data_IF_973222211881
#
_entry.id   IF_973222211881
#
_cell.length_a   1.000
_cell.length_b   1.000
_cell.length_c   1.000
_cell.angle_alpha   90.00
_cell.angle_beta   90.00
_cell.angle_gamma   90.00
#
_symmetry.space_group_name_H-M   'P 1'
#
loop_
_entity.id
_entity.type
_entity.pdbx_description
1 polymer ?
#
# COMPACT_ATOMS: atom_id res chain seq x y z
N UNK A 1 15.17 10.19 -45.61
CA UNK A 1 13.72 10.34 -44.80
C UNK A 1 12.94 9.39 -43.81
N UNK A 2 12.78 8.21 -43.69
CA UNK A 2 12.50 7.38 -43.18
C UNK A 2 13.55 6.81 -41.71
N UNK A 3 14.44 6.99 -41.63
CA UNK A 3 15.51 6.97 -40.28
C UNK A 3 15.35 8.31 -39.24
N UNK A 4 14.60 9.28 -39.88
CA UNK A 4 13.97 10.33 -38.58
C UNK A 4 13.07 10.26 -38.28
N UNK A 5 11.74 9.37 -38.74
CA UNK A 5 10.44 9.23 -38.26
C UNK A 5 10.90 7.61 -37.59
N UNK A 6 11.91 6.67 -37.37
CA UNK A 6 12.07 6.19 -36.62
C UNK A 6 12.71 6.21 -35.01
N UNK A 7 13.56 7.38 -35.39
CA UNK A 7 14.34 8.09 -34.46
C UNK A 7 12.93 9.09 -33.32
N UNK A 8 12.24 9.42 -34.43
CA UNK A 8 11.61 10.35 -33.76
C UNK A 8 10.64 9.45 -33.04
N UNK A 9 9.57 8.19 -33.48
CA UNK A 9 9.25 7.42 -32.80
C UNK A 9 9.88 6.63 -31.49
N UNK A 10 11.12 6.33 -31.71
CA UNK A 10 11.80 5.78 -30.68
C UNK A 10 12.10 7.19 -29.26
N UNK A 11 12.27 8.12 -29.75
CA UNK A 11 12.38 9.07 -28.38
C UNK A 11 11.08 9.89 -28.11
N UNK A 12 9.83 9.60 -28.64
CA UNK A 12 8.70 9.96 -28.66
C UNK A 12 8.06 9.15 -27.92
N UNK A 13 8.24 7.37 -28.14
CA UNK A 13 7.82 6.70 -27.12
C UNK A 13 9.00 6.20 -25.96
N UNK A 14 10.38 7.42 -25.90
CA UNK A 14 11.31 7.59 -24.75
C UNK A 14 9.90 8.23 -23.58
N UNK A 15 8.26 7.90 -23.93
CA UNK A 15 7.77 8.24 -22.43
C UNK A 15 8.31 6.85 -21.43
N UNK A 16 8.07 7.31 -19.78
CA UNK A 16 8.38 7.02 -18.78
C UNK A 16 9.83 5.70 -18.55
N UNK A 17 10.65 5.93 -18.58
CA UNK A 17 12.10 5.04 -17.83
C UNK A 17 11.08 3.58 -17.46
N UNK A 18 11.67 2.27 -17.75
CA UNK A 18 11.12 1.32 -16.99
C UNK A 18 11.16 1.83 -16.11
N UNK A 19 12.05 2.23 -15.30
CA UNK A 19 12.60 2.42 -13.75
C UNK A 19 11.11 3.49 -13.56
N UNK A 20 11.23 4.42 -13.70
CA UNK A 20 9.84 5.23 -13.59
C UNK A 20 8.27 4.60 -13.90
N UNK A 21 8.19 3.81 -14.76
CA UNK A 21 7.05 3.23 -14.53
C UNK A 21 7.04 1.90 -13.16
N UNK A 22 8.08 1.48 -13.30
CA UNK A 22 7.86 0.46 -12.20
C UNK A 22 8.04 1.31 -10.93
N UNK A 23 8.32 2.74 -10.67
CA UNK A 23 8.29 3.92 -9.23
C UNK A 23 6.74 3.93 -9.02
N UNK A 24 6.44 4.08 -10.15
CA UNK A 24 4.94 4.75 -10.34
C UNK A 24 3.81 3.83 -9.67
N UNK A 25 3.99 2.73 -10.51
CA UNK A 25 3.61 1.20 -9.97
C UNK A 25 3.81 0.76 -8.41
N UNK A 26 4.69 1.13 -7.87
CA UNK A 26 5.54 0.80 -6.69
C UNK A 26 4.53 1.88 -5.82
N UNK A 27 4.90 3.20 -6.16
CA UNK A 27 4.07 4.21 -5.59
C UNK A 27 2.58 3.92 -5.52
N UNK A 28 2.00 3.60 -5.97
CA UNK A 28 0.59 3.56 -5.78
C UNK A 28 0.08 1.78 -5.05
N UNK A 29 0.70 0.99 -5.25
CA UNK A 29 1.44 -0.26 -4.12
C UNK A 29 1.38 0.02 -2.39
N UNK A 30 2.57 1.19 -2.13
CA UNK A 30 2.58 1.24 -1.17
C UNK A 30 1.34 2.67 -0.73
N UNK A 31 0.58 3.29 -1.55
CA UNK A 31 -0.30 4.01 -1.20
C UNK A 31 -1.56 3.18 -0.60
N UNK A 32 -1.75 2.06 -1.34
CA UNK A 32 -2.71 1.21 -1.07
C UNK A 32 -2.11 0.74 0.33
N UNK A 33 -1.07 0.19 0.38
CA UNK A 33 -0.44 -0.13 1.95
C UNK A 33 -0.81 0.69 3.05
N UNK A 34 -0.66 1.62 3.06
CA UNK A 34 -1.02 2.68 3.54
C UNK A 34 -2.40 3.04 4.24
N UNK A 35 -3.05 3.19 2.99
CA UNK A 35 -4.94 3.27 3.21
C UNK A 35 -4.97 1.90 3.89
N UNK A 36 -4.73 0.68 4.10
CA UNK A 36 -5.35 -0.26 4.62
C UNK A 36 -4.60 -0.79 6.06
N UNK A 37 -3.85 0.29 5.83
CA UNK A 37 -2.91 0.33 7.41
C UNK A 37 -3.64 1.31 7.97
N UNK A 38 -3.93 2.19 7.82
CA UNK A 38 -4.76 3.77 8.58
C UNK A 38 -5.75 2.97 9.22
N UNK A 39 -6.44 1.86 8.65
CA UNK A 39 -7.90 1.49 9.08
C UNK A 39 -7.21 -0.02 10.00
N UNK A 40 -6.70 -0.60 9.72
CA UNK A 40 -6.05 -1.70 10.78
C UNK A 40 -5.19 -1.50 12.12
N UNK A 41 -4.72 -0.62 12.04
CA UNK A 41 -4.24 0.45 13.11
C UNK A 41 -3.95 1.60 13.06
N UNK A 42 -5.14 2.52 13.52
CA UNK A 42 -5.56 3.77 13.31
C UNK A 42 -4.10 4.33 14.68
N UNK A 43 -3.63 5.41 14.15
CA UNK A 43 -2.62 5.86 15.18
C UNK A 43 -3.69 6.32 16.50
N UNK A 44 -3.11 5.86 17.76
CA UNK A 44 -3.57 6.16 18.80
C UNK A 44 -3.92 7.80 18.94
N UNK A 45 -4.96 8.22 19.15
CA UNK A 45 -4.84 9.64 19.41
C UNK A 45 -3.75 10.42 20.59
N UNK A 46 -3.16 11.80 19.78
CA UNK A 46 -2.12 12.42 20.95
C UNK A 46 -2.83 12.60 22.09
N UNK A 47 -2.19 12.32 22.95
CA UNK A 47 -2.42 12.44 24.45
C UNK A 47 -2.90 14.10 24.15
N UNK A 48 -4.02 14.75 25.02
CA UNK A 48 -4.17 15.76 24.93
C UNK A 48 -3.75 17.08 25.28
N UNK A 49 -3.03 17.85 24.10
CA UNK A 49 -2.33 19.04 24.94
C UNK A 49 -2.68 19.54 26.07
N UNK A 50 -2.34 19.75 27.18
CA UNK A 50 -2.73 20.27 28.47
C UNK A 50 -2.16 22.09 27.87
N UNK A 51 -2.96 22.34 27.60
CA UNK A 51 -3.09 23.83 27.44
C UNK A 51 -3.55 24.57 27.64
N UNK A 52 -3.04 25.09 29.88
CA UNK A 52 -3.92 25.41 30.79
C UNK A 52 -2.97 25.66 31.87
N UNK A 53 -2.58 26.52 32.24
CA UNK A 53 -1.47 26.63 33.52
C UNK A 53 -2.37 26.55 34.85
N UNK A 54 -1.64 26.60 36.18
CA UNK A 54 -2.02 26.58 37.06
C UNK A 54 -1.61 25.30 38.22
N UNK A 55 -0.70 25.50 38.88
CA UNK A 55 -0.73 25.26 40.40
C UNK A 55 -0.29 23.31 41.00
N UNK A 56 0.81 23.40 41.52
CA UNK A 56 1.05 22.38 42.73
C UNK A 56 -0.34 22.46 43.61
N UNK A 57 -0.12 20.91 43.89
CA UNK A 57 -0.93 20.63 44.92
C UNK A 57 -1.89 19.40 45.14
N UNK A 58 -1.86 17.98 45.50
CA UNK A 58 -2.93 17.20 45.71
C UNK A 58 -2.49 15.91 45.46
N UNK A 59 -1.88 14.85 46.88
CA UNK A 59 -2.40 13.51 46.32
C UNK A 59 -3.53 13.27 46.63
N UNK A 60 -3.93 12.02 45.42
CA UNK A 60 -4.80 11.05 45.76
C UNK A 60 -5.13 10.55 44.61
N UNK A 61 -4.07 9.27 44.45
CA UNK A 61 -4.99 7.49 44.00
C UNK A 61 -6.94 7.45 44.91
N UNK A 62 -7.24 7.36 44.12
CA UNK A 62 -7.36 5.65 43.79
C UNK A 62 -7.61 5.38 42.56
N UNK A 63 -7.75 3.53 42.40
CA UNK A 63 -7.86 2.71 41.08
C UNK A 63 -9.78 2.73 40.79
N UNK A 64 -10.06 2.74 39.53
CA UNK A 64 -10.93 2.50 38.75
C UNK A 64 -10.65 1.28 37.72
N UNK A 65 -10.43 -0.02 37.81
CA UNK A 65 -10.53 -0.69 36.83
C UNK A 65 -11.61 -0.71 35.51
N UNK A 66 -11.28 0.17 34.49
CA UNK A 66 -12.20 -0.94 33.42
C UNK A 66 -10.88 -1.48 32.83
N UNK A 67 -10.18 -2.10 32.78
CA UNK A 67 -10.14 -3.47 31.86
C UNK A 67 -10.90 -4.00 31.59
N UNK A 68 -11.97 -3.73 30.34
CA UNK A 68 -12.97 -4.35 29.61
C UNK A 68 -12.08 -4.68 27.93
N UNK A 69 -11.45 -5.87 28.39
CA UNK A 69 -11.36 -6.72 27.46
C UNK A 69 -12.67 -6.79 26.40
N UNK A 70 -12.58 -6.00 25.24
CA UNK A 70 -13.06 -6.85 23.89
C UNK A 70 -11.56 -7.71 23.22
N UNK A 71 -10.85 -8.65 24.00
CA UNK A 71 -11.25 -9.78 23.12
C UNK A 71 -10.90 -9.60 21.66
N UNK A 72 -9.98 -9.49 21.15
CA UNK A 72 -10.12 -9.65 19.76
C UNK A 72 -11.11 -10.10 18.79
N UNK A 73 -12.27 -9.62 18.55
CA UNK A 73 -12.75 -10.01 17.48
C UNK A 73 -11.58 -9.43 16.37
N UNK A 74 -11.72 -10.41 15.34
CA UNK A 74 -11.15 -10.22 14.16
C UNK A 74 -11.65 -8.95 13.74
N UNK A 75 -10.76 -7.77 13.27
CA UNK A 75 -11.05 -6.55 12.96
C UNK A 75 -11.12 -6.88 11.07
N UNK A 76 -12.61 -7.59 11.36
CA UNK A 76 -12.82 -7.55 9.85
C UNK A 76 -13.59 -5.59 9.68
N UNK A 77 -12.98 -5.07 9.80
CA UNK A 77 -13.10 -3.80 9.49
C UNK A 77 -13.27 -3.51 7.98
N UNK A 78 -14.20 -3.60 7.40
CA UNK A 78 -14.81 -3.19 5.65
C UNK A 78 -14.50 -2.16 5.55
N UNK A 79 -13.80 -1.86 4.51
CA UNK A 79 -13.43 -0.07 4.13
C UNK A 79 -14.55 0.47 3.94
N UNK A 80 -14.11 1.61 4.48
CA UNK A 80 -15.42 3.57 4.67
C UNK A 80 -15.30 3.10 2.82
N UNK A 81 -16.58 3.40 2.19
CA UNK A 81 -16.95 4.37 1.40
C UNK A 81 -16.08 4.94 0.28
N UNK A 82 -15.46 6.03 1.13
CA UNK A 82 -14.41 6.88 0.69
C UNK A 82 -13.07 6.41 0.15
N UNK A 83 -12.63 5.41 1.28
CA UNK A 83 -11.48 4.82 1.79
C UNK A 83 -11.47 3.58 0.33
N UNK A 84 -12.25 3.06 -0.20
CA UNK A 84 -12.81 1.74 -0.95
C UNK A 84 -12.71 2.55 -2.30
N UNK A 85 -13.69 4.34 -2.24
CA UNK A 85 -12.99 4.63 -3.43
C UNK A 85 -11.80 4.92 -3.93
N UNK A 86 -10.85 5.07 -3.03
CA UNK A 86 -9.39 5.58 -2.93
C UNK A 86 -8.95 4.52 -3.43
N UNK A 87 -9.36 3.09 -2.98
CA UNK A 87 -8.34 2.05 -3.46
C UNK A 87 -8.50 1.29 -4.63
N UNK A 88 -10.17 1.62 -5.45
CA UNK A 88 -10.17 1.18 -6.59
C UNK A 88 -9.92 2.36 -7.52
N UNK A 89 -9.45 3.61 -7.02
CA UNK A 89 -8.87 4.16 -7.76
C UNK A 89 -7.30 3.57 -8.35
N UNK A 90 -6.55 3.81 -6.84
CA UNK A 90 -5.04 3.24 -6.99
C UNK A 90 -5.34 1.59 -8.04
N UNK A 91 -6.02 1.02 -7.58
CA UNK A 91 -5.77 -0.59 -8.24
C UNK A 91 -6.09 0.13 -9.64
N UNK A 92 -7.32 0.44 -10.44
CA UNK A 92 -7.13 1.28 -11.58
C UNK A 92 -6.32 1.56 -12.25
N UNK A 93 -5.52 2.95 -11.69
CA UNK A 93 -4.08 3.54 -12.04
C UNK A 93 -2.81 2.03 -12.05
N UNK A 94 -2.81 1.23 -11.41
CA UNK A 94 -1.80 -0.33 -11.35
C UNK A 94 -2.15 -0.49 -12.98
N UNK A 95 -3.69 -1.15 -13.11
CA UNK A 95 -3.64 -1.44 -14.06
C UNK A 95 -3.60 -0.97 -15.28
N UNK A 96 -3.74 0.49 -15.22
CA UNK A 96 -3.40 1.01 -16.62
C UNK A 96 -1.88 1.48 -16.40
N UNK A 97 -0.68 1.38 -15.91
CA UNK A 97 0.22 1.62 -15.59
C UNK A 97 0.73 -0.02 -16.46
N UNK A 98 -0.09 -1.27 -16.05
CA UNK A 98 0.73 -2.48 -16.53
C UNK A 98 -0.40 -2.86 -17.70
N UNK A 99 -1.35 -1.77 -18.61
CA UNK A 99 -1.87 -1.81 -19.63
C UNK A 99 -1.24 -0.87 -20.88
N UNK A 100 -0.56 0.29 -20.36
CA UNK A 100 0.06 1.12 -21.60
C UNK A 100 1.52 0.65 -21.26
N UNK A 101 2.34 -0.28 -20.63
CA UNK A 101 3.29 -0.53 -20.65
C UNK A 101 3.69 -2.07 -20.55
N UNK A 102 2.47 -2.55 -21.03
CA UNK A 102 2.64 -4.41 -21.35
C UNK A 102 4.46 -4.77 -21.57
N UNK A 103 4.59 -4.21 -22.75
CA UNK A 103 6.06 -4.52 -23.45
C UNK A 103 6.80 -4.65 -22.10
N UNK A 104 7.12 -4.02 -21.35
CA UNK A 104 7.82 -3.38 -19.98
C UNK A 104 7.84 -4.67 -18.98
N UNK A 105 7.30 -5.43 -18.83
CA UNK A 105 6.62 -6.63 -18.04
C UNK A 105 6.63 -8.10 -18.60
N UNK A 106 7.44 -8.73 -17.73
CA UNK A 106 7.27 -10.13 -18.41
C UNK A 106 5.40 -10.93 -18.40
N UNK A 107 5.75 -11.20 -19.10
CA UNK A 107 4.19 -12.08 -20.08
C UNK A 107 3.27 -12.79 -18.37
N UNK A 108 4.47 -13.62 -17.80
CA UNK A 108 3.51 -14.40 -16.75
C UNK A 108 3.21 -13.10 -15.37
N UNK A 109 4.56 -11.92 -15.27
CA UNK A 109 4.25 -11.39 -14.22
C UNK A 109 2.99 -10.27 -14.57
N UNK A 110 2.88 -9.81 -16.08
CA UNK A 110 1.37 -9.23 -16.15
C UNK A 110 -0.18 -10.14 -15.66
N UNK A 111 -0.03 -11.38 -15.95
CA UNK A 111 -0.97 -12.22 -15.43
C UNK A 111 -1.25 -12.09 -13.94
N UNK A 112 -0.21 -12.73 -13.49
CA UNK A 112 -0.06 -12.50 -12.07
C UNK A 112 -0.56 -11.65 -10.94
N UNK A 113 -0.29 -10.42 -11.69
CA UNK A 113 -0.39 -9.31 -11.61
C UNK A 113 -1.38 -8.42 -11.21
N UNK A 114 -2.31 -9.02 -12.41
CA UNK A 114 -3.21 -8.58 -12.64
C UNK A 114 -4.35 -9.47 -12.14
N UNK A 115 -4.33 -10.66 -11.63
CA UNK A 115 -4.81 -11.61 -10.87
C UNK A 115 -5.05 -11.18 -9.48
N UNK A 116 -4.09 -10.72 -8.93
CA UNK A 116 -4.06 -10.04 -7.45
C UNK A 116 -4.69 -8.80 -7.47
N UNK A 117 -4.73 -7.88 -8.40
CA UNK A 117 -5.04 -6.98 -8.40
C UNK A 117 -6.55 -6.88 -8.26
N UNK A 118 -7.00 -8.44 -9.03
CA UNK A 118 -8.79 -8.30 -9.58
C UNK A 118 -9.07 -8.87 -7.65
N UNK A 119 -7.93 -9.87 -7.00
CA UNK A 119 -8.23 -10.19 -5.42
C UNK A 119 -8.39 -8.62 -4.70
N UNK A 120 -7.82 -8.52 -4.94
CA UNK A 120 -7.16 -6.90 -4.34
C UNK A 120 -8.56 -5.83 -3.99
N UNK A 121 -9.01 -6.42 -4.99
CA UNK A 121 -10.32 -5.52 -5.48
C UNK A 121 -11.69 -5.61 -5.02
N UNK A 122 -11.35 -7.33 -4.77
CA UNK A 122 -12.78 -8.05 -4.06
C UNK A 122 -13.62 -8.54 -5.45
N UNK A 123 -12.82 -8.71 -6.23
CA UNK A 123 -13.66 -8.83 -7.95
C UNK A 123 -13.97 -10.69 -7.84
N UNK A 124 -13.00 -11.12 -7.05
CA UNK A 124 -12.96 -12.79 -6.88
C UNK A 124 -13.77 -13.13 -5.53
N UNK A 125 -14.07 -12.32 -4.80
CA UNK A 125 -15.06 -12.16 -3.84
C UNK A 125 -14.84 -11.08 -2.23
N UNK A 126 -15.60 -11.04 -1.67
CA UNK A 126 -15.75 -10.01 -0.12
C UNK A 126 -14.31 -10.36 0.12
N UNK A 127 -13.25 -9.39 0.40
CA UNK A 127 -11.86 -9.41 0.95
C UNK A 127 -12.00 -8.39 2.24
N UNK A 128 -11.39 -8.51 3.31
CA UNK A 128 -11.36 -8.12 4.52
C UNK A 128 -9.87 -6.81 3.93
N UNK A 129 -9.93 -5.95 4.88
CA UNK A 129 -8.72 -5.30 5.07
C UNK A 129 -7.41 -6.01 5.50
N UNK A 130 -7.53 -6.98 6.81
CA UNK A 130 -6.21 -7.85 6.61
C UNK A 130 -5.71 -8.99 5.46
N UNK A 131 -7.04 -9.02 4.95
CA UNK A 131 -6.87 -9.98 3.46
C UNK A 131 -5.99 -9.52 2.50
N UNK A 132 -6.78 -8.01 2.32
CA UNK A 132 -6.27 -6.96 1.35
C UNK A 132 -4.41 -6.63 1.62
N UNK A 133 -3.88 -6.62 3.05
CA UNK A 133 -2.56 -6.73 3.49
C UNK A 133 -1.83 -7.81 3.06
N UNK A 134 -2.63 -8.97 3.34
CA UNK A 134 -1.76 -9.95 3.05
C UNK A 134 -1.53 -10.45 1.67
N UNK A 135 -2.61 -9.48 0.64
CA UNK A 135 -2.16 -10.12 -0.83
C UNK A 135 -1.43 -8.80 -1.05
N UNK A 136 -1.27 -8.05 -0.46
CA UNK A 136 -0.08 -6.85 -1.09
C UNK A 136 1.23 -6.91 -0.47
N UNK A 137 1.07 -8.07 0.81
CA UNK A 137 2.95 -8.66 1.36
C UNK A 137 2.97 -9.39 0.13
N UNK A 138 1.94 -10.34 -0.07
CA UNK A 138 2.30 -11.31 -1.10
C UNK A 138 2.87 -10.78 -2.71
N UNK A 139 2.31 -9.67 -3.05
CA UNK A 139 2.89 -8.93 -4.48
C UNK A 139 4.10 -7.93 -3.96
N UNK A 140 4.28 -8.22 -3.06
CA UNK A 140 5.95 -7.45 -3.20
C UNK A 140 6.93 -8.24 -2.49
N UNK A 141 6.64 -9.33 -1.79
CA UNK A 141 7.76 -10.54 -2.18
C UNK A 141 8.05 -11.38 -3.41
N UNK A 142 6.86 -11.18 -4.09
CA UNK A 142 6.71 -12.26 -5.43
C UNK A 142 7.61 -11.62 -6.52
N UNK A 143 6.88 -10.33 -7.06
CA UNK A 143 7.26 -9.38 -8.42
C UNK A 143 8.97 -8.72 -7.29
N UNK A 144 9.96 -8.74 -8.26
CA UNK A 144 11.22 -8.06 -8.45
C UNK A 144 11.14 -6.50 -8.20
N UNK A 145 10.20 -6.18 -9.15
CA UNK A 145 9.56 -4.95 -9.58
C UNK A 145 9.20 -3.46 -8.79
N UNK A 146 8.54 -5.09 -7.30
CA UNK A 146 7.94 -4.27 -6.16
C UNK A 146 8.94 -4.01 -4.58
N UNK A 147 10.57 -4.75 -5.31
CA UNK A 147 10.95 -4.76 -4.00
C UNK A 147 12.18 -4.26 -3.68
N UNK A 148 11.75 -2.82 -3.69
CA UNK A 148 13.22 -1.78 -3.85
C UNK A 148 12.28 -0.49 -2.72
N UNK A 149 11.23 -1.00 -1.67
CA UNK A 149 10.78 -0.32 -1.19
C UNK A 149 10.21 -0.62 0.40
N UNK A 150 11.28 -1.35 0.98
CA UNK A 150 10.77 -1.97 2.33
C UNK A 150 11.73 -1.41 3.26
N UNK A 151 12.82 -1.27 2.61
CA UNK A 151 13.64 -0.46 3.79
C UNK A 151 15.07 0.11 3.38
N UNK A 152 15.27 1.23 4.52
CA UNK A 152 16.60 1.90 3.44
C UNK A 152 17.70 0.68 4.42
N UNK A 153 17.51 -0.65 4.23
CA UNK A 153 18.66 -1.60 4.51
C UNK A 153 18.33 -2.62 3.44
N UNK A 154 19.88 -3.04 3.12
CA UNK A 154 19.51 -3.67 1.76
C UNK A 154 18.81 -5.02 2.45
N UNK A 155 18.26 -6.47 1.93
CA UNK A 155 17.81 -7.33 2.11
C UNK A 155 18.86 -8.16 2.88
N UNK A 156 20.10 -8.08 2.58
CA UNK A 156 20.86 -8.55 3.20
C UNK A 156 21.39 -8.48 5.08
N UNK A 157 20.64 -7.61 5.01
CA UNK A 157 21.13 -7.61 6.59
C UNK A 157 19.80 -7.88 7.36
N UNK A 158 18.81 -8.93 7.28
CA UNK A 158 17.93 -9.56 8.05
C UNK A 158 18.05 -10.89 7.98
N UNK A 159 19.02 -11.35 7.79
CA UNK A 159 19.42 -13.19 7.73
C UNK A 159 21.55 -13.43 8.90
N UNK A 160 21.11 -11.82 9.53
CA UNK A 160 22.39 -12.19 10.42
C UNK A 160 21.31 -11.97 11.92
N UNK A 161 20.76 -12.85 12.00
CA UNK A 161 20.39 -13.41 13.61
C UNK A 161 20.30 -14.90 13.82
#
# INVERSE_FOLDING_TARGET
>A
RYVFRFLFYAMFKLGKSREETYASFRYNVLDIERLLLMRDDPPSAPPPIAWGSGRKGGEQQPETKNEGGRLGEPRCSTLNAEDLGMLMLLIHECRTILSDNRRRFRRNELRNVSEDLAELAGERGAVSVQQQLQIVARMSRTYPFLKVISSGIPFESIRSV
#
